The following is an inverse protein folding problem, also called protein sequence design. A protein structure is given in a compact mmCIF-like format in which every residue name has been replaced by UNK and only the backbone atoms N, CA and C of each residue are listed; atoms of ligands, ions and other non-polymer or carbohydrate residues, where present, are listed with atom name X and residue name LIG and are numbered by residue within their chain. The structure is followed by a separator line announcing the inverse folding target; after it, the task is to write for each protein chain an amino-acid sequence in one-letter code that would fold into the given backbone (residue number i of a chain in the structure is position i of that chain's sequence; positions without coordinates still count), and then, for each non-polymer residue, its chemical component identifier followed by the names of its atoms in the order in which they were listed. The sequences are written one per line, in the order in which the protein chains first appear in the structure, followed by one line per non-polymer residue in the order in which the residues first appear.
data_IF_220976207852
#
_entry.id   IF_220976207852
#
_cell.length_a   1.000
_cell.length_b   1.000
_cell.length_c   1.000
_cell.angle_alpha   90.00
_cell.angle_beta   90.00
_cell.angle_gamma   90.00
#
_symmetry.space_group_name_H-M   'P 1'
#
loop_
_entity.id
_entity.type
_entity.pdbx_description
1 polymer ?
#
# COMPACT_ATOMS: atom_id res chain seq x y z
N UNK A 1 -2.50 9.57 3.30
CA UNK A 1 -1.04 10.31 3.43
C UNK A 1 -0.33 8.98 2.04
N UNK A 2 0.27 9.38 1.17
CA UNK A 2 1.15 8.70 0.00
C UNK A 2 2.31 9.53 0.25
N UNK A 3 3.76 8.31 0.69
CA UNK A 3 5.08 8.16 -0.14
C UNK A 3 4.93 9.51 1.18
N UNK A 4 4.47 9.64 2.52
CA UNK A 4 5.35 10.26 3.83
C UNK A 4 6.27 9.40 4.84
N UNK A 5 7.24 9.86 5.23
CA UNK A 5 7.76 9.31 6.39
C UNK A 5 6.84 9.00 7.45
N UNK A 6 7.42 7.55 8.25
CA UNK A 6 6.27 7.03 8.81
C UNK A 6 6.23 7.98 10.24
N UNK A 7 7.53 8.38 10.89
CA UNK A 7 7.44 9.25 11.54
C UNK A 7 6.50 10.31 11.63
N UNK A 8 6.49 11.14 10.59
CA UNK A 8 5.83 12.21 10.22
C UNK A 8 4.68 12.00 10.00
N UNK A 9 4.08 10.70 9.51
CA UNK A 9 2.64 9.95 9.57
C UNK A 9 1.92 9.95 10.85
N UNK A 10 2.86 9.79 11.98
CA UNK A 10 2.34 8.85 13.04
C UNK A 10 2.15 10.28 13.78
N UNK A 11 2.81 11.01 13.41
CA UNK A 11 2.77 12.79 14.25
C UNK A 11 1.30 13.25 13.80
N UNK A 12 1.00 13.54 12.38
CA UNK A 12 -0.11 13.49 12.10
C UNK A 12 -1.26 12.56 12.22
N UNK A 13 -1.58 11.45 12.43
CA UNK A 13 -2.22 10.73 12.63
C UNK A 13 -3.01 11.01 14.29
N UNK A 14 -2.01 11.05 14.99
CA UNK A 14 -2.10 11.05 17.08
C UNK A 14 -2.89 12.60 16.77
N UNK A 15 -2.83 13.11 16.21
CA UNK A 15 -3.27 15.07 16.04
C UNK A 15 -4.39 15.10 14.93
N UNK A 16 -4.67 14.05 13.94
CA UNK A 16 -6.03 13.76 13.65
C UNK A 16 -7.33 13.32 14.28
N UNK A 17 -8.20 14.48 13.71
CA UNK A 17 -9.70 14.44 14.51
C UNK A 17 -10.54 12.72 13.90
N UNK A 18 -9.81 12.78 12.58
CA UNK A 18 -10.56 12.06 11.45
C UNK A 18 -9.84 10.64 11.26
N UNK A 19 -10.02 9.53 10.91
CA UNK A 19 -9.71 8.38 10.30
C UNK A 19 -8.49 8.65 9.35
N UNK A 20 -7.86 8.44 9.39
CA UNK A 20 -6.14 8.60 7.99
C UNK A 20 -5.85 7.06 7.77
N UNK A 21 -5.62 7.61 6.44
CA UNK A 21 -5.51 6.05 5.18
C UNK A 21 -3.94 6.62 4.82
N UNK A 22 -2.96 5.43 5.03
CA UNK A 22 -1.69 5.43 4.35
C UNK A 22 -1.87 4.30 2.82
N UNK A 23 -0.89 5.34 1.72
CA UNK A 23 -0.37 4.76 0.67
C UNK A 23 0.49 4.66 1.14
N UNK A 24 1.35 3.67 1.11
CA UNK A 24 3.42 3.69 1.71
C UNK A 24 3.81 4.59 2.39
N UNK A 25 2.51 4.88 3.06
CA UNK A 25 3.52 5.66 4.69
C UNK A 25 3.40 5.46 5.88
N UNK A 26 4.01 3.80 5.93
CA UNK A 26 4.27 3.41 6.95
C UNK A 26 3.12 2.88 8.12
N UNK A 27 2.99 2.58 9.43
CA UNK A 27 2.15 1.86 9.77
C UNK A 27 1.59 2.30 10.48
N UNK A 28 1.89 3.78 10.98
CA UNK A 28 1.74 4.66 11.61
C UNK A 28 0.29 5.20 11.50
N UNK A 29 -0.75 4.76 11.05
CA UNK A 29 -1.79 5.05 10.10
C UNK A 29 -3.48 4.49 10.89
N UNK A 30 -5.00 4.77 10.68
CA UNK A 30 -5.99 3.53 11.30
C UNK A 30 -5.71 3.11 10.00
N UNK A 31 -5.92 2.98 9.00
CA UNK A 31 -5.77 2.02 8.07
C UNK A 31 -4.76 2.17 6.64
N UNK A 32 -4.31 1.38 5.77
CA UNK A 32 -3.64 1.20 4.26
C UNK A 32 -4.56 1.09 3.46
N UNK A 33 -4.10 1.98 2.02
CA UNK A 33 -4.89 1.93 0.76
C UNK A 33 -3.95 0.99 -0.01
N UNK A 34 -3.73 -0.44 0.08
CA UNK A 34 -3.58 -1.10 -1.27
C UNK A 34 -3.25 -1.28 -2.24
N UNK A 35 -2.49 -1.17 -3.76
CA UNK A 35 -3.49 -0.72 -4.64
C UNK A 35 -3.53 -2.17 -5.24
N UNK A 36 -4.55 -2.73 -5.69
CA UNK A 36 -5.20 -4.12 -6.01
C UNK A 36 -4.92 -5.07 -6.98
N UNK A 37 -4.11 -3.85 -7.91
CA UNK A 37 -3.07 -5.10 -9.23
C UNK A 37 -1.53 -4.57 -8.38
N UNK A 38 -1.01 -3.74 -7.71
CA UNK A 38 0.48 -4.57 -7.30
C UNK A 38 0.57 -5.80 -6.09
N UNK A 39 -0.88 -5.86 -5.26
CA UNK A 39 -1.58 -6.66 -4.82
C UNK A 39 -1.26 -8.07 -5.41
N UNK A 40 -1.96 -8.43 -6.12
CA UNK A 40 -2.33 -9.53 -7.27
C UNK A 40 -1.07 -9.91 -8.04
N UNK A 41 0.04 -8.59 -8.27
CA UNK A 41 0.93 -9.18 -9.45
C UNK A 41 0.46 -9.39 -10.45
N UNK A 42 -0.08 -7.98 -10.65
CA UNK A 42 -0.74 -7.87 -12.22
C UNK A 42 -0.13 -7.78 -13.15
N UNK A 43 1.02 -7.00 -13.09
CA UNK A 43 1.71 -6.18 -13.94
C UNK A 43 3.38 -7.20 -14.10
N UNK A 44 3.67 -7.28 -15.35
CA UNK A 44 4.74 -8.17 -15.19
C UNK A 44 6.40 -7.24 -15.13
N UNK A 45 6.00 -5.66 -14.81
CA UNK A 45 6.83 -4.66 -14.67
C UNK A 45 6.76 -4.80 -13.12
N UNK A 46 8.69 -3.99 -12.24
CA UNK A 46 8.78 -4.15 -11.00
C UNK A 46 7.36 -3.90 -10.27
N UNK A 47 7.15 -4.42 -9.08
CA UNK A 47 6.28 -4.19 -8.34
C UNK A 47 7.12 -2.85 -7.28
N UNK A 48 6.23 -1.72 -6.83
CA UNK A 48 6.66 -0.33 -6.35
C UNK A 48 7.03 -1.11 -4.78
N UNK A 49 8.33 -0.86 -4.33
CA UNK A 49 8.86 -1.29 -2.94
C UNK A 49 8.14 -1.11 -1.44
N UNK A 50 7.16 -0.13 -1.66
CA UNK A 50 5.79 0.06 -1.05
C UNK A 50 4.96 -1.03 -0.88
N UNK A 51 4.80 -1.66 -1.84
CA UNK A 51 3.93 -2.15 -2.22
C UNK A 51 3.72 -3.90 -1.56
N UNK A 52 2.51 -4.70 -0.95
CA UNK A 52 2.81 -5.99 -0.62
C UNK A 52 2.28 -6.71 -1.73
N UNK A 53 2.84 -7.63 -2.40
CA UNK A 53 1.98 -8.51 -3.41
C UNK A 53 1.63 -9.96 -2.17
N UNK A 54 0.15 -10.47 -2.55
CA UNK A 54 -0.37 -11.32 -2.04
C UNK A 54 -0.90 -12.55 -2.25
N UNK A 55 -0.54 -12.55 -3.64
CA UNK A 55 -0.59 -13.57 -4.41
C UNK A 55 -0.53 -13.21 -6.30
N UNK A 56 -0.02 -14.12 -6.66
CA UNK A 56 0.79 -14.08 -8.35
C UNK A 56 -0.55 -14.18 -9.34
N UNK A 57 -1.59 -13.82 -9.32
CA UNK A 57 -2.79 -14.26 -9.65
C UNK A 57 -2.80 -13.54 -11.81
N UNK A 58 -1.77 -12.40 -11.43
CA UNK A 58 -1.21 -12.27 -13.23
C UNK A 58 -0.88 -13.71 -13.86
N UNK A 59 -0.02 -14.54 -13.20
CA UNK A 59 0.60 -15.82 -13.72
C UNK A 59 -0.72 -16.90 -13.96
N UNK A 60 -1.64 -16.46 -13.01
CA UNK A 60 -2.48 -17.78 -13.21
C UNK A 60 -3.68 -17.61 -14.33
N UNK A 61 -4.07 -16.15 -14.40
CA UNK A 61 -4.90 -15.56 -15.85
C UNK A 61 -4.09 -15.34 -16.96
N UNK A 62 -2.63 -15.36 -16.45
CA UNK A 62 -1.83 -15.88 -18.20
C UNK A 62 -1.97 -16.89 -18.88
N UNK A 63 -2.08 -18.10 -17.94
CA UNK A 63 -1.94 -19.63 -18.37
C UNK A 63 -2.97 -19.98 -19.00
N UNK A 64 -4.22 -19.49 -19.35
CA UNK A 64 -5.46 -19.86 -20.33
C UNK A 64 -5.15 -19.08 -21.64
#
# INVERSE_FOLDING_TARGET
MELVSDRIYGLITKRSEVPTVSLGSGPNTYDQLPIFHDMLGLYPRSIPKMAKTHGEAGKVISEE
#
